data_IF_867097109146
#
_entry.id   IF_867097109146
#
_cell.length_a   1.000
_cell.length_b   1.000
_cell.length_c   1.000
_cell.angle_alpha   90.00
_cell.angle_beta   90.00
_cell.angle_gamma   90.00
#
_symmetry.space_group_name_H-M   'P 1'
#
loop_
_entity.id
_entity.type
_entity.pdbx_description
1 polymer ?
#
# COMPACT_ATOMS: atom_id res chain seq x y z
N UNK A 1 -28.57 -12.74 -3.66
CA UNK A 1 -28.35 -12.72 -5.17
C UNK A 1 -27.05 -13.26 -5.48
N UNK A 2 -27.29 -14.64 -6.12
CA UNK A 2 -25.36 -15.31 -6.38
C UNK A 2 -24.73 -14.32 -7.42
N UNK A 3 -23.47 -14.36 -7.14
CA UNK A 3 -22.62 -13.88 -8.00
C UNK A 3 -21.63 -15.36 -8.90
N UNK A 4 -22.18 -15.01 -10.19
CA UNK A 4 -21.54 -15.96 -10.85
C UNK A 4 -20.16 -15.54 -11.07
N UNK A 5 -19.27 -16.52 -11.81
CA UNK A 5 -17.72 -15.61 -11.74
C UNK A 5 -17.55 -16.42 -13.29
N UNK A 6 -17.17 -15.29 -14.06
CA UNK A 6 -16.54 -15.67 -15.61
C UNK A 6 -15.11 -16.77 -15.70
N UNK A 7 -15.10 -17.91 -16.40
CA UNK A 7 -14.02 -17.93 -16.47
C UNK A 7 -14.37 -19.04 -17.93
N UNK A 8 -13.24 -18.77 -18.97
CA UNK A 8 -13.54 -19.10 -20.08
C UNK A 8 -12.78 -20.27 -20.93
N UNK A 9 -12.01 -21.14 -19.46
CA UNK A 9 -11.99 -22.42 -19.82
C UNK A 9 -13.13 -23.04 -19.86
N UNK A 10 -14.21 -22.70 -18.99
CA UNK A 10 -15.54 -24.07 -18.63
C UNK A 10 -16.76 -23.24 -18.94
N UNK A 11 -16.45 -21.85 -19.92
CA UNK A 11 -17.81 -21.09 -20.61
C UNK A 11 -17.42 -21.32 -22.12
N UNK A 12 -18.61 -21.17 -22.63
CA UNK A 12 -18.79 -21.50 -23.92
C UNK A 12 -18.14 -19.63 -24.62
N UNK A 13 -17.37 -19.71 -25.46
CA UNK A 13 -16.93 -18.38 -26.01
C UNK A 13 -17.52 -17.67 -27.08
N UNK A 14 -18.69 -18.15 -27.43
CA UNK A 14 -19.69 -17.44 -28.19
C UNK A 14 -20.75 -17.05 -27.77
N UNK A 15 -20.19 -15.21 -28.26
CA UNK A 15 -21.27 -14.55 -27.50
C UNK A 15 -22.95 -14.77 -27.13
N UNK A 16 -23.43 -15.31 -28.03
CA UNK A 16 -25.11 -16.07 -27.93
C UNK A 16 -25.41 -16.60 -26.85
N UNK A 17 -23.80 -17.38 -26.54
CA UNK A 17 -24.04 -18.64 -25.61
C UNK A 17 -24.06 -17.82 -23.73
N UNK A 18 -23.15 -16.67 -23.97
CA UNK A 18 -23.10 -16.28 -22.84
C UNK A 18 -23.88 -14.92 -22.44
N UNK A 19 -24.72 -14.66 -23.14
CA UNK A 19 -25.69 -13.61 -23.05
C UNK A 19 -25.05 -11.83 -23.79
N UNK A 20 -24.13 -12.43 -24.47
CA UNK A 20 -22.93 -11.20 -24.75
C UNK A 20 -22.95 -10.11 -23.91
N UNK A 21 -21.93 -11.10 -23.09
CA UNK A 21 -21.28 -10.85 -21.57
C UNK A 21 -19.90 -9.87 -22.22
N UNK A 22 -20.39 -8.55 -21.38
CA UNK A 22 -19.54 -7.14 -21.84
C UNK A 22 -18.06 -7.43 -21.30
N UNK A 23 -17.40 -8.48 -20.58
CA UNK A 23 -16.03 -9.03 -20.46
C UNK A 23 -15.51 -9.37 -21.10
N UNK A 24 -16.24 -10.54 -21.98
CA UNK A 24 -16.01 -11.54 -23.08
C UNK A 24 -14.46 -11.37 -23.42
N UNK A 25 -14.31 -10.29 -24.36
CA UNK A 25 -13.43 -9.78 -24.93
C UNK A 25 -12.44 -8.73 -24.25
N UNK A 26 -11.52 -9.25 -24.20
CA UNK A 26 -10.23 -8.21 -23.41
C UNK A 26 -11.13 -7.87 -21.90
N UNK A 27 -11.16 -8.71 -21.51
CA UNK A 27 -11.85 -8.44 -19.61
C UNK A 27 -13.04 -7.07 -19.79
N UNK A 28 -13.78 -6.71 -20.80
CA UNK A 28 -14.18 -5.28 -21.39
C UNK A 28 -13.22 -4.34 -20.91
N UNK A 29 -11.66 -4.71 -21.33
CA UNK A 29 -10.85 -3.50 -21.36
C UNK A 29 -11.09 -3.01 -19.65
N UNK A 30 -10.61 -3.76 -18.76
CA UNK A 30 -10.81 -3.89 -17.25
C UNK A 30 -9.23 -4.29 -17.34
N UNK A 31 -8.88 -3.10 -16.54
CA UNK A 31 -7.02 -3.81 -15.75
C UNK A 31 -7.25 -4.52 -14.95
N UNK A 32 -7.61 -4.82 -14.13
CA UNK A 32 -8.18 -6.15 -13.39
C UNK A 32 -8.82 -6.83 -13.03
N UNK A 33 -10.44 -6.47 -12.63
CA UNK A 33 -11.66 -6.76 -12.69
C UNK A 33 -12.51 -6.42 -13.29
N UNK A 34 -13.65 -7.68 -14.41
CA UNK A 34 -14.92 -7.19 -14.65
C UNK A 34 -15.83 -7.37 -14.52
N UNK A 35 -16.86 -6.90 -14.45
CA UNK A 35 -18.04 -7.27 -13.83
C UNK A 35 -19.10 -7.29 -14.86
N UNK A 36 -19.79 -8.05 -15.17
CA UNK A 36 -21.15 -8.68 -15.89
C UNK A 36 -22.02 -8.23 -15.14
N UNK A 37 -23.34 -6.83 -15.26
CA UNK A 37 -24.37 -6.74 -14.65
C UNK A 37 -25.46 -7.10 -15.18
N UNK A 38 -26.30 -7.52 -14.98
CA UNK A 38 -27.78 -7.52 -15.01
C UNK A 38 -28.36 -6.42 -16.01
N UNK A 39 -29.18 -6.74 -17.07
CA UNK A 39 -29.35 -5.73 -17.91
C UNK A 39 -28.34 -4.20 -18.04
N UNK A 40 -27.09 -4.68 -17.99
CA UNK A 40 -26.47 -3.66 -18.26
C UNK A 40 -25.27 -4.44 -19.65
N UNK A 41 -25.29 -4.01 -20.75
CA UNK A 41 -24.21 -4.22 -21.67
C UNK A 41 -22.68 -3.62 -21.86
N UNK A 42 -22.92 -2.92 -20.60
CA UNK A 42 -21.18 -1.96 -20.68
C UNK A 42 -20.28 -3.20 -19.33
N UNK A 43 -19.40 -3.10 -19.29
CA UNK A 43 -18.39 -3.61 -18.44
C UNK A 43 -18.15 -2.71 -17.57
N UNK A 44 -18.66 -2.90 -16.21
CA UNK A 44 -18.22 -2.51 -14.86
C UNK A 44 -16.78 -3.13 -14.34
N UNK A 45 -15.97 -2.24 -14.54
CA UNK A 45 -14.83 -2.55 -14.39
C UNK A 45 -14.96 -1.97 -12.10
N UNK A 46 -13.31 -2.96 -11.68
CA UNK A 46 -13.14 -2.75 -10.58
C UNK A 46 -11.76 -2.99 -9.95
N UNK A 47 -10.61 -2.80 -8.99
CA UNK A 47 -9.55 -2.72 -8.36
C UNK A 47 -9.38 -4.32 -7.67
N UNK A 48 -8.47 -4.96 -7.59
CA UNK A 48 -8.53 -5.83 -6.26
C UNK A 48 -7.43 -5.20 -5.74
N UNK A 49 -6.74 -3.84 -5.88
CA UNK A 49 -5.85 -3.37 -5.20
C UNK A 49 -5.64 -1.64 -5.66
N UNK A 50 -5.86 -0.70 -5.04
CA UNK A 50 -5.97 0.50 -5.34
C UNK A 50 -6.88 1.12 -5.99
N UNK A 51 -6.86 1.84 -6.43
CA UNK A 51 -8.80 2.79 -6.96
C UNK A 51 -8.62 2.71 -8.49
N UNK A 52 -10.22 2.64 -9.22
CA UNK A 52 -10.72 2.61 -10.15
C UNK A 52 -10.27 4.46 -10.76
N UNK A 53 -9.18 4.37 -11.73
CA UNK A 53 -9.13 5.46 -12.68
C UNK A 53 -10.47 6.25 -13.11
N UNK A 54 -10.06 7.39 -13.46
CA UNK A 54 -11.27 8.14 -13.98
C UNK A 54 -11.76 7.73 -15.42
N UNK A 55 -10.71 7.06 -16.40
CA UNK A 55 -11.12 6.33 -17.42
C UNK A 55 -12.20 4.94 -17.08
N UNK A 56 -12.52 5.03 -15.83
CA UNK A 56 -13.25 3.39 -15.67
C UNK A 56 -12.64 2.23 -15.86
N UNK A 57 -11.60 2.16 -16.04
CA UNK A 57 -11.22 1.16 -16.67
C UNK A 57 -9.94 0.58 -15.96
N UNK A 58 -8.86 1.34 -16.17
CA UNK A 58 -7.47 1.04 -15.04
C UNK A 58 -7.50 1.61 -13.58
N UNK A 59 -6.63 0.43 -13.43
CA UNK A 59 -6.32 0.80 -11.27
C UNK A 59 -5.38 1.70 -11.23
N UNK A 60 -5.50 2.33 -10.30
CA UNK A 60 -4.30 3.12 -9.70
C UNK A 60 -3.86 3.29 -8.86
N UNK A 61 -2.73 2.82 -7.95
CA UNK A 61 -1.96 2.40 -6.45
C UNK A 61 -1.76 3.89 -6.21
N UNK A 62 -2.66 4.64 -5.13
CA UNK A 62 -1.95 5.54 -4.39
C UNK A 62 -0.25 5.34 -4.01
N UNK A 63 0.46 6.43 -4.80
CA UNK A 63 1.82 6.48 -4.08
C UNK A 63 1.78 7.44 -2.38
N UNK A 64 0.46 7.46 -2.44
CA UNK A 64 0.64 8.37 -0.99
C UNK A 64 0.43 7.25 0.22
N UNK A 65 0.05 5.85 -0.16
CA UNK A 65 0.27 4.70 0.70
C UNK A 65 1.92 3.63 0.92
N UNK A 66 2.32 4.14 2.09
CA UNK A 66 3.71 3.32 2.21
C UNK A 66 3.36 2.28 4.05
N UNK A 67 4.42 1.80 3.83
CA UNK A 67 4.63 0.93 5.34
C UNK A 67 5.96 2.11 5.63
N UNK A 68 6.12 2.29 6.48
CA UNK A 68 7.20 2.15 7.77
C UNK A 68 7.94 1.06 8.48
N UNK A 69 8.73 0.41 8.45
CA UNK A 69 9.19 -0.59 8.94
C UNK A 69 11.14 -0.61 9.72
N UNK A 70 11.17 -0.67 10.99
CA UNK A 70 12.70 -0.64 11.37
C UNK A 70 13.30 -1.89 11.60
N UNK A 71 14.32 -1.79 11.48
CA UNK A 71 15.74 -2.38 11.36
C UNK A 71 16.70 -2.43 12.07
N UNK A 72 17.51 -3.23 12.58
CA UNK A 72 18.98 -3.10 13.47
C UNK A 72 19.20 -1.95 13.80
N UNK A 73 19.57 -1.12 12.29
CA UNK A 73 20.52 0.44 12.31
C UNK A 73 19.88 1.19 11.21
N UNK A 74 18.27 1.05 10.99
CA UNK A 74 17.64 1.78 9.92
C UNK A 74 16.44 1.99 9.97
N UNK A 75 15.63 3.02 9.59
CA UNK A 75 14.29 2.65 9.10
C UNK A 75 13.92 2.98 7.71
N UNK A 76 13.40 2.23 6.99
CA UNK A 76 13.21 2.09 6.13
C UNK A 76 11.65 2.34 5.60
N UNK A 77 10.98 2.67 4.53
CA UNK A 77 10.53 2.68 3.67
C UNK A 77 10.09 1.79 2.63
N UNK A 78 8.70 1.50 2.20
CA UNK A 78 8.06 0.81 0.49
C UNK A 78 7.24 1.16 0.13
N UNK A 79 6.48 1.79 -0.85
CA UNK A 79 5.38 1.53 -1.46
C UNK A 79 4.34 0.32 -1.27
N UNK A 80 2.76 0.64 -1.03
CA UNK A 80 2.43 -1.04 -1.09
C UNK A 80 2.54 -1.38 -2.60
N UNK A 81 2.30 -0.74 -3.69
CA UNK A 81 2.89 -1.42 -4.96
C UNK A 81 3.09 -2.69 -5.02
N UNK A 82 2.60 -3.93 -5.69
CA UNK A 82 3.03 -5.25 -5.37
C UNK A 82 3.91 -5.19 -7.02
N UNK A 83 4.04 -4.29 -7.89
CA UNK A 83 4.86 -3.93 -8.39
C UNK A 83 6.26 -3.18 -8.53
N UNK A 84 5.79 -2.35 -7.69
CA UNK A 84 6.21 -1.49 -7.17
C UNK A 84 7.01 -1.11 -5.89
N UNK A 85 7.91 -1.07 -5.29
CA UNK A 85 8.37 -0.94 -3.58
C UNK A 85 9.44 -0.03 -3.47
N UNK A 86 9.48 0.79 -4.62
CA UNK A 86 10.62 2.01 -4.52
C UNK A 86 10.24 2.95 -3.16
N UNK A 87 11.30 3.28 -2.63
CA UNK A 87 10.80 3.92 -0.97
C UNK A 87 10.39 5.35 -1.52
N UNK A 88 9.38 6.07 -0.55
CA UNK A 88 8.76 6.96 -0.49
C UNK A 88 9.77 8.36 0.04
N UNK A 89 10.74 7.25 1.34
CA UNK A 89 11.45 8.50 1.54
C UNK A 89 12.74 7.84 1.75
N UNK A 90 14.13 8.46 1.62
CA UNK A 90 15.46 7.90 1.87
C UNK A 90 15.33 7.04 3.14
N UNK A 91 16.08 5.92 3.43
CA UNK A 91 16.79 5.72 4.68
C UNK A 91 16.98 6.17 6.04
N UNK A 92 16.36 6.21 7.04
CA UNK A 92 16.71 6.58 8.12
C UNK A 92 17.74 5.82 8.76
N UNK A 93 18.86 6.34 9.11
CA UNK A 93 19.99 5.34 9.64
C UNK A 93 19.98 5.90 11.59
N UNK A 94 20.09 4.47 12.21
CA UNK A 94 19.76 5.20 13.81
C UNK A 94 20.95 3.94 14.45
N UNK A 95 21.40 4.59 15.05
CA UNK A 95 22.24 4.02 16.23
C UNK A 95 22.25 2.79 17.03
N UNK A 96 20.90 2.15 16.89
CA UNK A 96 19.89 1.03 17.94
C UNK A 96 19.09 0.70 17.09
N UNK A 97 18.56 -0.90 17.44
CA UNK A 97 17.28 -1.13 16.45
C UNK A 97 16.01 -0.20 17.54
N UNK A 98 15.74 0.27 16.40
CA UNK A 98 13.97 0.56 16.67
C UNK A 98 12.92 -0.78 17.51
N UNK A 99 12.61 -0.43 18.56
CA UNK A 99 11.68 -1.34 19.11
C UNK A 99 10.20 -1.41 18.58
N UNK A 100 9.86 0.09 18.70
CA UNK A 100 8.48 0.10 17.98
C UNK A 100 8.76 1.32 17.52
N UNK A 101 7.26 2.09 16.51
CA UNK A 101 7.49 3.64 15.91
C UNK A 101 6.19 3.76 15.79
N UNK A 102 6.04 4.89 15.46
CA UNK A 102 4.69 5.37 15.00
C UNK A 102 5.04 6.69 14.08
N UNK A 103 3.43 7.06 13.33
CA UNK A 103 4.14 8.23 12.72
C UNK A 103 3.16 9.51 12.60
N UNK A 104 3.80 10.72 12.77
CA UNK A 104 2.68 11.85 11.97
C UNK A 104 2.67 12.62 10.61
N UNK A 105 1.95 11.70 10.36
CA UNK A 105 1.49 12.61 9.01
C UNK A 105 1.59 13.81 8.25
N UNK A 106 1.38 14.15 9.61
CA UNK A 106 0.53 16.03 9.34
C UNK A 106 2.30 16.93 9.66
N UNK A 107 3.00 16.09 10.14
CA UNK A 107 4.68 16.97 10.21
C UNK A 107 5.33 15.89 9.97
N UNK A 108 5.14 14.75 8.87
CA UNK A 108 5.95 14.05 8.34
C UNK A 108 7.02 13.28 9.07
N UNK A 109 6.99 13.07 10.60
CA UNK A 109 7.77 12.29 11.72
C UNK A 109 7.42 11.38 11.57
N UNK A 110 8.58 10.10 11.97
CA UNK A 110 8.61 8.99 12.51
C UNK A 110 9.02 9.15 14.13
N UNK A 111 8.39 8.94 15.24
CA UNK A 111 8.65 8.75 16.77
C UNK A 111 8.84 6.87 16.60
N UNK A 112 10.32 7.14 17.55
CA UNK A 112 10.46 5.64 17.64
C UNK A 112 11.20 5.49 19.25
N UNK A 113 10.92 4.58 19.51
CA UNK A 113 11.80 3.92 20.77
C UNK A 113 12.83 2.70 20.05
N UNK A 114 13.83 3.11 21.56
CA UNK A 114 14.71 2.28 21.93
C UNK A 114 15.36 2.26 23.27
N UNK A 115 15.59 0.74 22.57
CA UNK A 115 16.08 0.21 24.60
C UNK A 115 17.55 0.48 24.69
N UNK A 116 18.23 1.64 25.69
CA UNK A 116 19.47 1.41 25.82
C UNK A 116 20.31 0.43 26.65
N UNK A 117 21.79 0.82 27.05
CA UNK A 117 22.08 -0.57 28.06
C UNK A 117 22.11 -0.12 29.10
N UNK A 118 21.43 -0.96 30.37
CA UNK A 118 20.80 -0.65 31.90
C UNK A 118 19.15 -0.81 31.69
N UNK A 119 18.55 -1.10 30.52
CA UNK A 119 17.11 -1.49 30.65
C UNK A 119 16.50 -0.04 30.30
N UNK A 120 17.26 1.11 30.05
CA UNK A 120 16.45 2.33 29.70
C UNK A 120 16.03 2.60 28.91
N UNK A 121 14.55 2.98 28.62
CA UNK A 121 13.66 3.52 27.48
C UNK A 121 14.43 4.54 26.86
N UNK A 122 14.54 4.76 25.58
CA UNK A 122 14.31 6.57 24.73
C UNK A 122 13.33 6.43 23.99
N UNK A 123 13.03 7.53 23.41
CA UNK A 123 11.82 8.10 22.74
C UNK A 123 12.22 9.12 21.87
N UNK A 124 12.99 8.79 20.63
CA UNK A 124 13.30 9.99 19.63
C UNK A 124 11.99 9.95 18.65
N UNK A 125 12.48 11.32 17.52
CA UNK A 125 12.16 11.56 16.39
C UNK A 125 12.91 11.94 15.23
N UNK A 126 12.80 11.59 14.12
CA UNK A 126 13.02 12.23 12.95
C UNK A 126 12.18 12.54 11.92
N UNK A 127 12.53 14.04 11.26
CA UNK A 127 11.70 13.87 10.02
C UNK A 127 12.15 13.86 8.88
N UNK A 128 11.16 12.84 8.31
CA UNK A 128 11.51 12.37 6.34
C UNK A 128 12.41 13.35 5.47
N UNK A 129 11.90 14.46 5.57
CA UNK A 129 12.55 15.45 4.88
C UNK A 129 13.07 16.95 5.09
N UNK A 130 13.56 16.31 6.39
CA UNK A 130 14.38 17.36 7.38
C UNK A 130 16.35 17.27 6.78
N UNK A 131 16.83 16.55 5.54
CA UNK A 131 17.70 16.04 5.24
C UNK A 131 18.38 15.05 6.27
N UNK A 132 19.90 15.04 6.55
CA UNK A 132 20.67 14.00 7.10
C UNK A 132 21.10 14.84 8.68
N UNK A 133 19.59 14.74 9.26
CA UNK A 133 19.65 15.46 10.85
C UNK A 133 19.63 14.04 12.03
N UNK A 134 20.07 14.29 12.74
CA UNK A 134 20.39 13.24 13.99
C UNK A 134 19.02 13.05 14.36
N UNK A 135 18.82 12.32 14.85
CA UNK A 135 17.75 11.92 15.82
C UNK A 135 16.91 12.99 17.03
N UNK A 136 16.34 13.96 16.96
CA UNK A 136 15.53 14.57 18.04
C UNK A 136 15.50 13.58 19.17
N UNK A 137 15.39 13.70 20.31
CA UNK A 137 15.25 12.90 21.65
C UNK A 137 13.90 13.74 22.08
N UNK A 138 13.41 12.87 22.79
CA UNK A 138 11.64 13.22 23.45
C UNK A 138 11.85 13.21 24.87
N UNK A 139 12.14 11.86 24.65
CA UNK A 139 12.42 11.44 26.77
C UNK A 139 13.88 10.58 26.45
N UNK A 140 14.25 10.44 27.49
CA UNK A 140 15.49 9.65 27.87
C UNK A 140 15.14 8.88 29.44
N UNK A 141 15.72 7.97 29.38
CA UNK A 141 15.59 7.20 31.13
C UNK A 141 14.63 6.43 31.42
N UNK A 142 13.38 6.36 30.43
CA UNK A 142 12.33 6.17 30.61
C UNK A 142 12.76 4.55 31.50
N UNK A 143 11.67 3.90 32.50
CA UNK A 143 11.86 2.96 33.07
C UNK A 143 13.07 2.58 34.25
N UNK A 144 13.44 3.85 34.35
CA UNK A 144 14.01 3.81 35.81
C UNK A 144 12.89 4.22 37.16
#
# INVERSE_FOLDING_TARGET
RDVTIYNSNFQSRSPLDVNNNPCLDNNGGCSHLCFALPDIQTPKCGCAFGTLSSDNKRCSISTDDYLIFALENALRSIHLDPENHSPPFRTVNVLRTAVALDFDSINNRIYFTQSYPSGTGRISYVSIYAGIGSPTVVASDLGT
#
